data_IF_697910045549
#
_entry.id   IF_697910045549
#
_cell.length_a   1.000
_cell.length_b   1.000
_cell.length_c   1.000
_cell.angle_alpha   90.00
_cell.angle_beta   90.00
_cell.angle_gamma   90.00
#
_symmetry.space_group_name_H-M   'P 1'
#
loop_
_entity.id
_entity.type
_entity.pdbx_description
1 polymer ?
#
# COMPACT_ATOMS: atom_id res chain seq x y z
N UNK A 1 7.16 4.08 44.62
CA UNK A 1 6.92 5.43 44.29
C UNK A 1 5.57 4.67 43.28
N UNK A 2 4.09 5.31 43.52
CA UNK A 2 3.08 4.65 43.26
C UNK A 2 2.98 5.40 41.41
N UNK A 3 3.73 6.22 41.11
CA UNK A 3 3.56 6.74 39.66
C UNK A 3 4.20 6.28 38.79
N UNK A 4 4.80 5.22 38.84
CA UNK A 4 5.36 3.70 37.78
C UNK A 4 4.53 2.67 37.87
N UNK A 5 3.76 2.52 39.19
CA UNK A 5 2.54 1.78 38.96
C UNK A 5 1.97 1.74 37.93
N UNK A 6 1.29 3.05 38.29
CA UNK A 6 -0.11 3.94 37.76
C UNK A 6 0.33 3.64 35.82
N UNK A 7 1.77 3.66 35.51
CA UNK A 7 2.21 4.03 34.48
C UNK A 7 2.45 2.71 33.88
N UNK A 8 2.50 1.41 34.55
CA UNK A 8 2.75 0.25 34.06
C UNK A 8 1.17 -0.11 33.74
N UNK A 9 0.58 0.05 34.69
CA UNK A 9 -0.87 -0.40 33.78
C UNK A 9 -1.55 0.46 32.94
N UNK A 10 -1.47 1.83 33.21
CA UNK A 10 -1.72 2.39 31.79
C UNK A 10 -1.26 1.46 30.42
N UNK A 11 0.21 1.26 30.23
CA UNK A 11 0.82 0.65 29.42
C UNK A 11 0.08 -0.89 29.15
N UNK A 12 -0.28 -1.16 29.79
CA UNK A 12 -1.22 -2.82 29.83
C UNK A 12 -2.78 -2.14 29.25
N UNK A 13 -3.13 -0.95 29.95
CA UNK A 13 -4.43 -0.51 29.01
C UNK A 13 -4.16 -0.60 27.66
N UNK A 14 -3.25 0.42 27.53
CA UNK A 14 -3.02 0.91 26.09
C UNK A 14 -2.90 -0.40 25.05
N UNK A 15 -1.88 -1.77 25.14
CA UNK A 15 -1.74 -2.82 24.57
C UNK A 15 -3.41 -3.18 24.33
N UNK A 16 -4.46 -3.40 25.94
CA UNK A 16 -5.54 -3.96 25.67
C UNK A 16 -6.51 -2.64 24.44
N UNK A 17 -6.06 -1.94 23.90
CA UNK A 17 -6.80 -0.71 23.32
C UNK A 17 -8.05 -0.41 24.42
N UNK A 18 -7.68 -0.38 25.80
CA UNK A 18 -8.56 0.36 26.53
C UNK A 18 -8.11 1.95 26.57
N UNK A 19 -8.53 2.76 25.78
CA UNK A 19 -7.61 3.86 25.50
C UNK A 19 -7.64 5.01 26.93
N UNK A 20 -9.01 5.31 26.77
CA UNK A 20 -9.49 6.24 27.83
C UNK A 20 -8.97 5.95 29.52
N UNK A 21 -9.25 4.67 29.84
CA UNK A 21 -8.36 4.19 31.32
C UNK A 21 -7.03 4.11 31.13
N UNK A 22 -6.36 4.23 29.98
CA UNK A 22 -4.55 4.32 29.70
C UNK A 22 -4.75 5.38 29.96
N UNK A 23 -5.06 6.69 29.44
CA UNK A 23 -4.93 8.28 29.21
C UNK A 23 -5.21 8.90 30.88
N UNK A 24 -6.22 8.08 31.78
CA UNK A 24 -6.41 8.58 32.88
C UNK A 24 -5.61 8.13 33.95
N UNK A 25 -4.85 6.63 33.93
CA UNK A 25 -3.89 6.28 34.53
C UNK A 25 -2.94 6.92 34.25
N UNK A 26 -2.45 7.42 33.03
CA UNK A 26 -1.02 8.16 32.90
C UNK A 26 -1.36 9.49 33.47
N UNK A 27 -2.03 10.06 33.31
CA UNK A 27 -2.58 11.11 34.02
C UNK A 27 -2.27 11.19 35.69
N UNK A 28 -2.29 10.22 35.92
CA UNK A 28 -2.37 10.24 37.22
C UNK A 28 -0.49 9.64 37.97
N UNK A 29 0.19 9.29 36.63
CA UNK A 29 1.61 9.24 37.10
C UNK A 29 2.11 10.47 37.05
N UNK A 30 1.47 11.31 35.68
CA UNK A 30 1.88 12.68 35.69
C UNK A 30 2.25 13.87 36.78
N UNK A 31 0.86 13.27 37.09
CA UNK A 31 0.36 14.07 39.05
C UNK A 31 1.45 14.02 39.84
N UNK A 32 1.51 12.82 39.56
CA UNK A 32 2.95 12.44 41.08
C UNK A 32 3.91 12.79 41.16
N UNK A 33 4.69 12.69 39.37
CA UNK A 33 5.83 13.36 38.70
C UNK A 33 5.92 13.37 36.97
N UNK A 34 5.86 15.12 37.42
CA UNK A 34 5.84 15.75 35.75
C UNK A 34 7.25 15.44 35.19
N UNK A 35 8.03 15.50 35.33
CA UNK A 35 9.93 15.09 34.89
C UNK A 35 9.71 13.91 33.93
N UNK A 36 8.60 13.36 34.38
CA UNK A 36 9.36 11.61 33.46
C UNK A 36 8.89 11.68 31.89
N UNK A 37 9.50 11.47 31.02
CA UNK A 37 9.29 11.66 29.90
C UNK A 37 8.69 10.56 29.39
N UNK A 38 8.68 9.38 29.74
CA UNK A 38 8.14 8.47 29.80
C UNK A 38 6.56 8.25 29.55
N UNK A 39 6.45 9.00 30.74
CA UNK A 39 4.78 9.37 30.96
C UNK A 39 3.92 10.07 29.48
N UNK A 40 5.15 10.63 29.45
CA UNK A 40 4.18 11.80 28.11
C UNK A 40 4.52 11.11 26.63
N UNK A 41 5.00 10.03 26.64
CA UNK A 41 5.38 9.25 25.36
C UNK A 41 4.37 8.57 25.80
N UNK A 42 3.78 7.57 26.66
CA UNK A 42 2.62 6.91 26.88
C UNK A 42 1.15 7.47 26.56
N UNK A 43 1.22 8.66 26.92
CA UNK A 43 -0.36 9.40 26.80
C UNK A 43 -0.30 9.93 25.22
N UNK A 44 0.98 10.39 24.76
CA UNK A 44 0.80 10.27 22.69
C UNK A 44 0.93 9.43 22.37
N UNK A 45 0.88 8.08 22.85
CA UNK A 45 0.55 6.73 21.98
C UNK A 45 -1.14 6.79 22.36
N UNK A 46 -1.38 6.90 23.65
CA UNK A 46 -2.83 6.30 23.93
C UNK A 46 -3.71 7.47 23.28
N UNK A 47 -3.26 9.31 23.07
CA UNK A 47 -3.89 9.61 22.31
C UNK A 47 -4.47 9.76 20.65
N UNK A 48 -3.08 9.16 20.06
CA UNK A 48 -2.61 8.96 18.75
C UNK A 48 -3.55 7.56 18.56
N UNK A 49 -3.60 6.15 19.67
CA UNK A 49 -4.23 5.46 19.04
C UNK A 49 -6.05 5.14 19.40
N UNK A 50 -6.81 6.70 20.40
CA UNK A 50 -8.02 7.04 20.20
C UNK A 50 -7.79 8.36 18.77
N UNK A 51 -7.07 8.23 18.22
CA UNK A 51 -7.38 9.25 17.06
C UNK A 51 -7.32 10.70 17.49
N UNK A 52 -6.93 10.70 18.89
CA UNK A 52 -6.39 12.89 19.46
C UNK A 52 -5.22 12.91 18.96
N UNK A 53 -5.15 12.70 17.67
CA UNK A 53 -3.69 13.67 16.96
C UNK A 53 -3.20 14.53 17.94
N UNK A 54 -4.52 15.65 17.98
CA UNK A 54 -3.84 17.16 18.38
C UNK A 54 -3.27 17.13 20.28
N UNK A 55 -3.85 15.96 20.78
CA UNK A 55 -3.11 16.12 22.11
C UNK A 55 -2.23 14.95 22.47
N UNK A 56 -2.43 14.02 21.34
CA UNK A 56 -1.01 13.12 20.96
C UNK A 56 0.29 14.04 20.48
N UNK A 57 0.34 15.16 19.85
CA UNK A 57 1.33 16.36 19.41
C UNK A 57 1.70 16.73 20.35
N UNK A 58 0.60 17.36 21.26
CA UNK A 58 1.23 17.91 22.46
C UNK A 58 1.87 17.57 23.48
N UNK A 59 1.44 15.85 23.59
CA UNK A 59 1.78 15.16 24.94
C UNK A 59 3.25 14.57 24.21
N UNK A 60 3.98 14.81 22.79
CA UNK A 60 4.90 13.79 22.41
C UNK A 60 5.99 14.86 22.67
N UNK A 61 5.28 16.49 21.87
CA UNK A 61 6.69 17.63 22.30
C UNK A 61 6.91 17.80 23.62
N UNK A 62 5.79 17.60 24.83
CA UNK A 62 6.21 17.62 25.96
C UNK A 62 7.29 16.96 26.63
N UNK A 63 7.45 14.95 25.95
CA UNK A 63 7.93 14.16 25.98
C UNK A 63 9.88 14.73 25.49
N UNK A 64 9.78 15.48 24.11
CA UNK A 64 10.81 15.71 23.64
C UNK A 64 11.28 16.85 24.84
N UNK A 65 10.24 17.57 25.21
CA UNK A 65 11.28 19.23 26.06
C UNK A 65 11.29 18.50 27.51
N UNK A 66 11.00 17.21 27.70
CA UNK A 66 11.69 16.46 28.66
C UNK A 66 13.33 15.86 28.16
N UNK A 67 13.77 15.87 27.16
CA UNK A 67 14.76 15.38 27.13
C UNK A 67 14.34 13.59 26.50
N UNK A 68 12.91 13.33 25.69
CA UNK A 68 12.89 12.09 25.28
C UNK A 68 13.04 12.16 23.84
N UNK A 69 14.66 12.51 23.21
CA UNK A 69 15.52 12.53 22.50
C UNK A 69 15.78 11.24 21.59
N UNK A 70 14.55 10.64 21.03
CA UNK A 70 14.95 9.47 20.85
C UNK A 70 14.05 9.04 19.56
N UNK A 71 14.76 8.35 18.15
CA UNK A 71 13.73 8.59 16.74
C UNK A 71 12.35 8.28 17.27
N UNK A 72 12.10 7.17 18.00
CA UNK A 72 10.25 6.86 18.10
C UNK A 72 9.48 7.63 18.26
N UNK A 73 9.51 8.18 19.52
CA UNK A 73 9.16 9.59 19.70
C UNK A 73 8.86 10.39 18.66
N UNK A 74 10.07 10.80 17.66
CA UNK A 74 9.69 11.66 16.51
C UNK A 74 8.92 11.24 15.33
N UNK A 75 9.34 9.63 15.23
CA UNK A 75 8.30 8.75 14.16
C UNK A 75 7.37 9.14 14.76
N UNK A 76 6.52 9.02 16.03
CA UNK A 76 5.27 8.89 16.55
C UNK A 76 4.41 10.83 16.64
N UNK A 77 5.18 11.14 16.93
CA UNK A 77 5.37 12.55 16.35
C UNK A 77 4.75 13.27 14.83
N UNK A 78 5.65 12.59 13.77
CA UNK A 78 5.43 12.61 12.31
C UNK A 78 4.33 11.94 12.12
N UNK A 79 3.82 10.62 12.31
CA UNK A 79 2.25 9.97 12.39
C UNK A 79 1.28 11.03 12.39
N UNK A 80 1.70 11.59 13.48
CA UNK A 80 0.08 12.52 14.02
C UNK A 80 0.06 13.69 13.59
N UNK A 81 1.09 14.13 12.94
CA UNK A 81 1.42 15.38 12.01
C UNK A 81 0.60 14.71 10.85
N UNK A 82 1.11 14.02 9.99
CA UNK A 82 0.46 13.34 8.92
C UNK A 82 -0.86 12.99 9.17
N UNK A 83 -1.30 12.42 10.42
CA UNK A 83 -2.85 12.17 10.27
C UNK A 83 -3.81 13.28 10.36
N UNK A 84 -3.08 14.36 10.80
CA UNK A 84 -3.76 16.11 10.71
C UNK A 84 -3.18 17.31 9.56
N UNK A 85 -2.95 16.19 8.49
CA UNK A 85 -2.29 16.57 7.45
C UNK A 85 -1.09 17.74 7.18
N UNK A 86 -0.59 17.82 8.27
CA UNK A 86 0.41 19.15 8.88
C UNK A 86 1.61 18.43 8.34
N UNK A 87 1.53 18.35 6.43
CA UNK A 87 2.74 17.25 6.16
C UNK A 87 4.26 18.17 6.07
N UNK A 88 4.03 19.42 6.16
CA UNK A 88 5.76 19.80 6.11
C UNK A 88 6.38 19.69 7.59
N UNK A 89 5.49 19.49 8.97
CA UNK A 89 5.78 19.41 10.19
C UNK A 89 6.14 17.48 10.26
N UNK A 90 5.05 16.67 9.51
CA UNK A 90 5.56 15.24 9.96
C UNK A 90 7.14 14.90 9.15
N UNK A 91 7.09 16.14 7.71
CA UNK A 91 8.58 15.77 7.59
C UNK A 91 9.39 15.63 7.97
N UNK A 92 9.69 17.06 8.71
CA UNK A 92 11.13 17.52 9.74
C UNK A 92 11.19 16.25 10.91
N UNK A 93 9.41 16.32 11.21
CA UNK A 93 9.93 14.65 12.27
C UNK A 93 9.84 13.50 11.47
N UNK A 94 10.16 13.00 10.31
CA UNK A 94 10.09 12.19 9.96
C UNK A 94 11.88 11.80 9.74
N UNK A 95 12.62 13.19 9.41
CA UNK A 95 14.00 13.76 9.02
C UNK A 95 14.72 13.53 10.95
N UNK A 96 14.24 14.35 11.45
CA UNK A 96 14.32 13.87 12.58
C UNK A 96 14.66 12.22 12.82
N UNK A 97 13.80 11.68 13.06
CA UNK A 97 13.99 10.01 12.72
C UNK A 97 14.82 9.50 12.48
N UNK A 98 15.36 10.00 10.88
CA UNK A 98 15.95 8.98 10.12
C UNK A 98 17.88 9.49 10.48
N UNK A 99 17.44 10.69 11.29
CA UNK A 99 18.80 11.45 11.58
C UNK A 99 19.22 10.61 13.19
N UNK A 100 18.21 10.38 14.07
CA UNK A 100 18.17 9.72 14.92
C UNK A 100 18.82 8.31 14.69
N UNK A 101 17.97 6.96 14.13
CA UNK A 101 18.39 6.24 13.29
C UNK A 101 18.24 5.86 12.03
N UNK A 102 19.06 6.12 11.12
CA UNK A 102 19.20 6.25 9.77
C UNK A 102 18.87 5.22 9.08
N UNK A 103 18.31 3.80 9.37
CA UNK A 103 17.74 2.61 9.11
C UNK A 103 16.80 2.73 9.47
N UNK A 104 16.00 3.39 9.56
CA UNK A 104 14.44 3.21 10.48
C UNK A 104 13.62 3.13 8.91
N UNK A 105 12.92 2.20 8.55
CA UNK A 105 12.27 1.79 7.61
C UNK A 105 11.38 2.46 7.08
N UNK A 106 10.09 2.73 8.48
CA UNK A 106 8.57 2.89 8.35
C UNK A 106 9.21 4.73 8.53
N UNK A 107 10.09 5.21 9.14
CA UNK A 107 10.18 7.09 8.85
C UNK A 107 10.40 6.74 6.83
N UNK A 108 11.31 6.50 6.14
CA UNK A 108 11.47 6.22 4.52
C UNK A 108 10.12 5.75 4.24
N UNK A 109 9.52 4.59 4.24
CA UNK A 109 8.26 4.54 4.11
C UNK A 109 6.91 5.79 4.17
N UNK A 110 6.37 5.83 5.05
CA UNK A 110 5.88 7.47 5.63
C UNK A 110 6.29 8.63 4.94
N UNK A 111 7.56 8.91 4.99
CA UNK A 111 8.20 10.02 4.10
C UNK A 111 7.80 9.82 2.65
N UNK A 112 8.08 9.02 1.89
CA UNK A 112 7.83 8.73 0.91
C UNK A 112 5.90 8.39 0.65
N UNK A 113 5.06 8.19 1.42
CA UNK A 113 3.51 8.59 1.68
C UNK A 113 2.97 10.54 1.73
N UNK A 114 4.29 11.10 2.37
CA UNK A 114 3.50 12.20 2.58
C UNK A 114 4.02 12.84 1.54
N UNK A 115 5.52 12.69 0.72
CA UNK A 115 5.88 13.19 -0.56
C UNK A 115 4.63 12.62 -1.57
N UNK A 116 4.38 11.62 -1.96
CA UNK A 116 3.10 11.22 -2.71
C UNK A 116 1.79 12.14 -2.67
N UNK A 117 1.16 12.53 -1.42
CA UNK A 117 0.48 13.29 -1.06
C UNK A 117 0.58 14.87 -1.45
N UNK A 118 1.31 15.41 -1.08
CA UNK A 118 2.19 16.55 -1.66
C UNK A 118 2.43 16.40 -3.25
N UNK A 119 2.02 15.82 -3.83
CA UNK A 119 2.14 15.71 -5.43
C UNK A 119 4.12 15.88 -5.57
N UNK A 120 4.98 15.48 -5.09
CA UNK A 120 6.14 15.38 -4.77
C UNK A 120 6.80 14.29 -5.17
N UNK A 121 7.12 14.14 -6.12
CA UNK A 121 6.73 12.56 -6.53
C UNK A 121 7.98 11.74 -7.05
N UNK A 122 8.96 13.46 -7.13
CA UNK A 122 10.86 12.45 -7.25
C UNK A 122 11.38 12.78 -5.88
N UNK A 123 10.95 13.19 -4.91
CA UNK A 123 10.98 13.03 -3.74
C UNK A 123 10.44 11.70 -2.60
N UNK A 124 9.20 11.65 -3.11
CA UNK A 124 8.35 10.79 -2.71
C UNK A 124 9.02 8.85 -3.42
N UNK A 125 10.18 9.49 -4.62
CA UNK A 125 10.40 7.78 -5.45
C UNK A 125 11.93 7.96 -4.45
N UNK A 126 12.62 8.75 -4.24
CA UNK A 126 14.21 8.42 -3.36
C UNK A 126 13.34 8.13 -2.13
N UNK A 127 12.47 8.20 -1.64
CA UNK A 127 11.95 7.89 -0.25
C UNK A 127 11.86 6.45 -0.04
N UNK A 128 11.16 6.19 -0.72
CA UNK A 128 10.74 4.46 -1.38
C UNK A 128 11.91 3.46 -1.11
N UNK A 129 12.47 3.93 -2.40
CA UNK A 129 14.22 3.60 -2.99
C UNK A 129 15.14 3.56 -1.87
N UNK A 130 14.89 4.37 -0.29
CA UNK A 130 15.82 4.08 0.68
C UNK A 130 15.08 3.24 1.71
N UNK A 131 14.17 3.08 1.29
CA UNK A 131 13.53 2.10 2.12
C UNK A 131 13.58 0.74 1.95
N UNK A 132 13.29 0.45 0.56
CA UNK A 132 13.80 -0.79 -0.34
C UNK A 132 15.02 -0.91 -0.30
N UNK A 133 15.99 0.26 -0.23
CA UNK A 133 17.86 -0.03 -0.09
C UNK A 133 17.98 -0.71 1.75
N UNK A 134 17.12 -0.69 2.34
CA UNK A 134 17.40 -1.29 3.68
C UNK A 134 16.29 -2.61 4.01
N UNK A 135 15.42 -2.39 3.20
CA UNK A 135 14.24 -3.86 3.07
C UNK A 135 14.33 -4.08 1.84
N UNK A 136 15.18 -4.89 1.44
CA UNK A 136 14.66 -5.37 -0.41
C UNK A 136 13.18 -6.20 -0.61
N UNK A 137 12.35 -6.51 0.71
CA UNK A 137 11.54 -7.57 0.71
C UNK A 137 10.15 -6.96 1.50
N UNK A 138 9.88 -5.88 0.82
CA UNK A 138 8.80 -4.94 1.41
C UNK A 138 7.75 -4.55 0.12
N UNK A 139 6.66 -5.45 -0.01
CA UNK A 139 6.48 -5.44 -0.92
C UNK A 139 5.71 -4.12 -0.94
N UNK A 140 5.06 -3.58 -0.27
CA UNK A 140 4.25 -1.79 0.05
C UNK A 140 4.73 -0.74 -0.28
N UNK A 141 6.69 -1.18 -0.32
CA UNK A 141 7.53 0.12 -0.60
C UNK A 141 7.99 -0.14 -2.26
N UNK A 142 7.84 -1.46 -2.46
CA UNK A 142 7.81 -1.48 -4.28
C UNK A 142 6.65 -0.99 -4.65
N UNK A 143 5.21 -1.28 -4.40
CA UNK A 143 4.11 -1.38 -5.29
C UNK A 143 4.08 0.64 -5.04
N UNK A 144 4.39 0.96 -4.14
CA UNK A 144 4.16 2.58 -3.96
C UNK A 144 5.24 3.35 -4.75
N UNK A 145 6.70 2.98 -4.97
CA UNK A 145 7.19 2.99 -5.76
C UNK A 145 6.71 2.79 -7.12
N UNK A 146 6.41 1.81 -7.66
CA UNK A 146 5.86 1.64 -8.90
C UNK A 146 4.98 2.73 -9.39
N UNK A 147 3.61 2.84 -8.21
CA UNK A 147 2.91 3.75 -8.82
C UNK A 147 3.47 5.36 -8.99
N UNK A 148 4.77 5.69 -7.76
CA UNK A 148 5.18 6.79 -8.40
C UNK A 148 5.91 7.17 -9.37
N UNK A 149 6.47 5.94 -10.16
CA UNK A 149 7.11 5.41 -11.69
C UNK A 149 6.40 6.00 -12.45
N UNK A 150 4.72 5.64 -12.30
CA UNK A 150 3.85 5.56 -13.53
C UNK A 150 3.41 6.68 -13.33
N UNK A 151 3.09 7.51 -12.65
CA UNK A 151 2.72 9.06 -12.36
C UNK A 151 3.83 10.24 -13.01
N UNK A 152 5.01 9.49 -12.79
CA UNK A 152 6.05 10.21 -13.51
C UNK A 152 6.52 10.46 -14.80
N UNK A 153 5.42 9.07 -15.35
CA UNK A 153 6.24 8.65 -16.91
C UNK A 153 6.85 7.93 -16.90
N UNK A 154 7.99 7.26 -15.77
CA UNK A 154 8.60 6.04 -16.29
C UNK A 154 7.56 5.05 -15.88
N UNK A 155 7.06 3.79 -17.29
CA UNK A 155 6.21 3.36 -17.62
C UNK A 155 6.98 1.40 -17.23
N UNK A 156 8.10 1.87 -17.50
CA UNK A 156 9.45 0.47 -17.34
C UNK A 156 9.36 0.26 -15.94
N UNK A 157 9.85 0.80 -15.16
CA UNK A 157 10.10 1.02 -14.10
C UNK A 157 8.84 0.70 -13.23
N UNK A 158 8.18 1.54 -13.33
CA UNK A 158 6.59 1.48 -13.03
C UNK A 158 5.66 0.10 -12.66
N UNK A 159 5.59 -0.50 -14.09
CA UNK A 159 5.15 -2.00 -14.09
C UNK A 159 5.78 -2.90 -13.77
N UNK A 160 7.07 -2.87 -13.83
CA UNK A 160 8.08 -3.47 -12.90
C UNK A 160 8.04 -4.05 -11.56
N UNK A 161 7.98 -2.63 -11.09
CA UNK A 161 7.71 -2.55 -9.76
C UNK A 161 5.93 -2.67 -9.09
N UNK A 162 5.01 -2.28 -9.94
CA UNK A 162 3.36 -2.47 -9.62
C UNK A 162 3.34 -4.11 -9.57
N UNK A 163 4.35 -5.27 -9.91
CA UNK A 163 3.96 -6.39 -9.92
C UNK A 163 4.45 -7.29 -8.15
N UNK A 164 5.17 -6.23 -7.95
CA UNK A 164 5.61 -6.57 -6.37
C UNK A 164 3.57 -7.00 -5.54
N UNK A 165 2.81 -6.05 -6.16
CA UNK A 165 0.92 -6.48 -5.34
C UNK A 165 0.97 -7.78 -5.15
N UNK A 166 1.15 -8.41 -5.89
CA UNK A 166 0.99 -10.01 -6.41
C UNK A 166 1.78 -10.67 -4.71
N UNK A 167 2.80 -10.27 -3.95
CA UNK A 167 2.99 -10.47 -2.88
C UNK A 167 1.86 -9.64 -1.60
N UNK A 168 1.33 -9.06 -1.70
CA UNK A 168 0.16 -8.02 -1.01
C UNK A 168 -1.30 -9.23 -1.41
N UNK A 169 -1.33 -10.01 -2.25
CA UNK A 169 -2.75 -10.61 -1.98
C UNK A 169 -2.46 -11.91 -2.20
N UNK A 170 -3.15 -12.73 -1.62
CA UNK A 170 -2.99 -14.05 -2.02
C UNK A 170 -4.13 -14.68 -2.68
N UNK A 171 -3.23 -14.48 -4.15
CA UNK A 171 -3.23 -14.71 -5.35
C UNK A 171 -2.91 -16.92 -5.25
N UNK A 172 -4.07 -17.68 -6.08
CA UNK A 172 -3.59 -18.99 -6.32
C UNK A 172 -2.90 -19.16 -7.25
N UNK A 173 -1.59 -19.73 -6.58
CA UNK A 173 0.11 -19.80 -7.29
C UNK A 173 0.31 -21.30 -7.45
N UNK A 174 -0.40 -22.70 -6.49
CA UNK A 174 0.10 -23.46 -6.89
C UNK A 174 -0.06 -24.52 -7.72
N UNK A 175 -1.34 -24.81 -8.53
CA UNK A 175 -1.85 -25.06 -9.31
C UNK A 175 -2.28 -24.77 -10.78
N UNK A 176 -1.16 -23.05 -11.00
CA UNK A 176 -1.20 -22.26 -12.41
C UNK A 176 -0.31 -23.34 -13.15
N UNK A 177 -0.24 -23.55 -14.54
CA UNK A 177 -0.07 -23.83 -15.85
C UNK A 177 1.14 -22.72 -15.62
N UNK A 178 2.27 -22.41 -16.69
CA UNK A 178 3.27 -21.45 -16.75
C UNK A 178 2.77 -20.31 -16.78
N UNK A 179 3.41 -18.95 -16.29
CA UNK A 179 2.51 -17.42 -16.63
C UNK A 179 3.38 -16.97 -18.02
N UNK A 180 2.16 -16.32 -18.45
CA UNK A 180 2.80 -15.93 -19.97
C UNK A 180 3.33 -14.40 -19.15
N UNK A 181 4.35 -14.70 -19.98
CA UNK A 181 5.39 -13.20 -19.76
C UNK A 181 5.91 -12.31 -21.56
N UNK A 182 4.73 -12.83 -22.31
CA UNK A 182 5.03 -12.27 -23.83
C UNK A 182 5.24 -13.18 -24.72
N UNK A 183 5.34 -14.61 -24.54
CA UNK A 183 5.45 -15.81 -25.78
C UNK A 183 4.45 -15.71 -26.39
N UNK A 184 4.49 -16.38 -27.69
CA UNK A 184 3.24 -16.23 -28.63
C UNK A 184 2.10 -17.35 -27.79
N UNK A 185 1.14 -16.60 -27.90
CA UNK A 185 -0.52 -17.22 -28.10
C UNK A 185 -1.20 -18.05 -29.07
N UNK A 186 -0.21 -18.11 -30.49
CA UNK A 186 -0.58 -18.46 -31.63
C UNK A 186 -1.32 -20.30 -30.69
N UNK A 187 -2.91 -19.90 -31.00
CA UNK A 187 -3.50 -21.82 -30.90
C UNK A 187 -2.70 -21.92 -29.48
N UNK A 188 -2.97 -20.72 -28.53
CA UNK A 188 -2.92 -21.15 -27.30
C UNK A 188 -4.08 -20.47 -26.57
N UNK A 189 -4.18 -21.41 -25.04
CA UNK A 189 -5.05 -21.11 -24.14
C UNK A 189 -4.41 -19.86 -23.23
N UNK A 190 -4.86 -18.84 -23.09
CA UNK A 190 -4.67 -18.19 -21.92
C UNK A 190 -5.82 -17.59 -20.94
N UNK A 191 -5.30 -17.86 -19.24
CA UNK A 191 -6.19 -18.00 -18.65
C UNK A 191 -5.51 -16.25 -17.81
N UNK A 192 -6.70 -15.66 -18.09
CA UNK A 192 -6.37 -14.24 -17.48
C UNK A 192 -7.22 -14.25 -15.82
N UNK A 193 -6.64 -13.87 -14.94
CA UNK A 193 -6.55 -14.44 -13.53
C UNK A 193 -7.36 -12.63 -13.13
N UNK A 194 -8.29 -12.66 -12.15
CA UNK A 194 -9.15 -12.07 -11.49
C UNK A 194 -8.22 -11.36 -10.40
N UNK A 195 -8.21 -9.90 -10.19
CA UNK A 195 -7.59 -8.92 -9.41
C UNK A 195 -8.36 -8.24 -8.72
N UNK A 196 -9.66 -8.23 -8.47
CA UNK A 196 -10.70 -7.10 -7.88
C UNK A 196 -11.44 -6.77 -9.56
N UNK A 197 -12.32 -6.24 -9.19
CA UNK A 197 -13.65 -5.68 -10.19
C UNK A 197 -12.90 -4.16 -10.85
N UNK A 198 -12.29 -3.24 -9.91
CA UNK A 198 -11.30 -1.89 -10.09
C UNK A 198 -10.66 -2.23 -11.16
N UNK A 199 -9.59 -3.11 -11.10
CA UNK A 199 -8.37 -3.76 -12.09
C UNK A 199 -9.12 -4.79 -13.46
N UNK A 200 -10.14 -5.35 -13.15
CA UNK A 200 -11.15 -5.80 -14.16
C UNK A 200 -11.12 -4.63 -15.29
N UNK A 201 -11.77 -3.76 -14.62
CA UNK A 201 -12.54 -2.46 -15.79
C UNK A 201 -11.15 -1.75 -16.29
N UNK A 202 -10.27 -1.63 -15.49
CA UNK A 202 -9.47 -0.91 -15.64
C UNK A 202 -8.89 -1.42 -17.34
N UNK A 203 -8.33 -2.62 -16.69
CA UNK A 203 -7.03 -3.47 -17.36
C UNK A 203 -7.69 -4.48 -18.89
N UNK A 204 -9.25 -5.02 -18.67
CA UNK A 204 -9.54 -5.69 -19.48
C UNK A 204 -9.39 -5.48 -21.25
N UNK A 205 -9.51 -3.76 -21.25
CA UNK A 205 -9.35 -3.46 -22.65
C UNK A 205 -8.24 -3.91 -23.68
N UNK A 206 -6.73 -4.45 -22.93
CA UNK A 206 -5.50 -4.57 -23.33
C UNK A 206 -5.85 -6.17 -23.56
N UNK A 207 -6.18 -7.11 -22.88
CA UNK A 207 -6.77 -8.19 -23.07
C UNK A 207 -7.59 -8.35 -24.35
N UNK A 208 -8.41 -7.43 -25.14
CA UNK A 208 -8.74 -7.60 -25.95
C UNK A 208 -7.95 -7.60 -27.31
N UNK A 209 -6.82 -6.59 -27.31
CA UNK A 209 -5.35 -6.70 -28.54
C UNK A 209 -5.19 -8.58 -28.67
N UNK A 210 -5.28 -9.26 -27.31
CA UNK A 210 -4.65 -10.65 -27.44
C UNK A 210 -5.34 -11.21 -28.53
N UNK A 211 -6.76 -10.92 -28.35
CA UNK A 211 -7.64 -11.38 -30.03
C UNK A 211 -7.27 -11.88 -31.23
N UNK A 212 -6.37 -10.92 -31.38
CA UNK A 212 -6.02 -10.59 -32.54
C UNK A 212 -4.65 -12.30 -32.93
N UNK A 213 -4.43 -12.86 -31.75
CA UNK A 213 -3.15 -13.77 -32.22
C UNK A 213 -3.85 -15.45 -32.11
N UNK A 214 -4.70 -15.27 -32.27
CA UNK A 214 -5.81 -16.83 -32.96
C UNK A 214 -5.78 -17.75 -31.53
N UNK A 215 -5.46 -16.66 -30.17
CA UNK A 215 -5.45 -16.77 -29.23
C UNK A 215 -7.17 -17.38 -28.38
N UNK A 216 -6.98 -18.45 -27.75
CA UNK A 216 -8.06 -18.42 -26.87
C UNK A 216 -8.17 -17.87 -25.76
N UNK A 217 -8.95 -16.86 -25.53
CA UNK A 217 -9.08 -16.10 -24.14
C UNK A 217 -10.20 -16.75 -23.11
N UNK A 218 -9.46 -17.18 -21.90
CA UNK A 218 -10.45 -17.62 -20.32
C UNK A 218 -10.61 -16.27 -19.48
N UNK A 219 -11.19 -15.45 -19.08
CA UNK A 219 -11.34 -14.48 -17.70
C UNK A 219 -11.96 -15.08 -16.76
N UNK A 220 -11.12 -14.98 -15.80
CA UNK A 220 -11.87 -15.26 -14.28
C UNK A 220 -12.40 -14.16 -13.82
N UNK A 221 -13.40 -13.84 -13.27
CA UNK A 221 -14.33 -12.69 -12.82
C UNK A 221 -14.67 -12.80 -11.31
N UNK A 222 -15.16 -11.55 -11.16
CA UNK A 222 -15.99 -12.21 -9.94
C UNK A 222 -17.90 -12.41 -10.22
N UNK A 223 -18.69 -13.07 -9.39
CA UNK A 223 -19.95 -13.40 -9.99
C UNK A 223 -20.62 -11.88 -10.50
N UNK A 224 -20.21 -10.55 -9.76
CA UNK A 224 -20.92 -9.35 -10.50
C UNK A 224 -20.71 -8.84 -11.50
N UNK A 225 -19.29 -9.21 -12.16
CA UNK A 225 -18.93 -8.98 -13.55
C UNK A 225 -19.34 -10.36 -15.00
N UNK A 226 -20.01 -11.63 -13.98
CA UNK A 226 -19.78 -12.37 -15.33
C UNK A 226 -20.63 -11.99 -16.35
N UNK A 227 -22.06 -11.34 -16.17
CA UNK A 227 -22.90 -11.38 -17.32
C UNK A 227 -22.24 -9.86 -17.96
N UNK A 228 -21.59 -9.16 -17.59
CA UNK A 228 -20.87 -8.09 -18.38
C UNK A 228 -20.09 -8.65 -19.33
N UNK A 229 -19.04 -9.42 -18.59
CA UNK A 229 -18.03 -10.18 -19.30
C UNK A 229 -18.44 -10.99 -20.44
N UNK A 230 -19.18 -12.10 -20.01
CA UNK A 230 -19.69 -13.02 -21.21
C UNK A 230 -20.15 -12.41 -22.66
N UNK A 231 -20.85 -10.98 -22.19
CA UNK A 231 -21.47 -10.39 -23.36
C UNK A 231 -20.11 -9.72 -24.90
N UNK A 232 -18.95 -10.37 -24.16
CA UNK A 232 -17.65 -9.82 -24.95
C UNK A 232 -17.51 -10.85 -25.94
N UNK A 233 -17.74 -10.50 -27.13
CA UNK A 233 -17.63 -11.46 -28.46
C UNK A 233 -16.36 -12.00 -28.58
N UNK A 234 -15.04 -11.17 -28.21
CA UNK A 234 -13.81 -12.03 -27.98
C UNK A 234 -13.26 -12.39 -26.74
N UNK A 235 -14.00 -12.88 -25.71
CA UNK A 235 -14.10 -13.48 -24.45
C UNK A 235 -14.59 -14.54 -24.60
N UNK A 236 -13.77 -15.99 -25.06
CA UNK A 236 -14.22 -17.21 -25.62
C UNK A 236 -15.13 -17.66 -23.94
N UNK A 237 -14.46 -17.80 -22.78
CA UNK A 237 -15.27 -18.58 -21.76
C UNK A 237 -14.94 -17.34 -20.73
N UNK A 238 -15.63 -17.22 -19.91
CA UNK A 238 -15.88 -16.50 -18.44
C UNK A 238 -15.89 -17.82 -17.21
N UNK A 239 -15.05 -17.87 -16.51
CA UNK A 239 -15.32 -18.19 -15.62
C UNK A 239 -15.46 -17.91 -14.09
N UNK A 240 -16.11 -18.24 -13.26
CA UNK A 240 -16.14 -17.76 -11.70
C UNK A 240 -14.56 -17.73 -11.24
N UNK A 241 -14.28 -16.86 -10.16
CA UNK A 241 -12.84 -16.29 -9.26
C UNK A 241 -12.39 -17.91 -8.60
N UNK A 242 -13.22 -18.65 -8.15
CA UNK A 242 -12.59 -19.89 -7.71
C UNK A 242 -12.50 -21.25 -8.85
N UNK A 243 -12.74 -21.19 -10.17
CA UNK A 243 -12.62 -21.46 -11.10
C UNK A 243 -11.02 -21.86 -12.08
N UNK A 244 -10.53 -23.03 -12.17
CA UNK A 244 -9.43 -22.84 -12.63
C UNK A 244 -9.46 -24.07 -13.63
N UNK A 245 -9.99 -23.29 -14.84
CA UNK A 245 -10.10 -24.09 -16.42
C UNK A 245 -8.77 -24.91 -16.65
N UNK A 246 -8.75 -25.57 -17.50
CA UNK A 246 -7.33 -26.22 -18.45
C UNK A 246 -6.89 -24.65 -19.23
N UNK A 247 -5.85 -24.76 -19.41
CA UNK A 247 -5.10 -23.75 -19.75
C UNK A 247 -3.49 -23.70 -20.64
N UNK A 248 -3.30 -23.01 -21.30
CA UNK A 248 -1.37 -23.45 -21.87
C UNK A 248 -0.97 -22.33 -20.86
N UNK A 249 -1.33 -21.17 -20.38
CA UNK A 249 -0.60 -20.07 -19.91
C UNK A 249 -1.26 -19.28 -18.86
N UNK A 250 -1.62 -18.65 -18.17
CA UNK A 250 -2.07 -17.48 -17.40
C UNK A 250 -1.32 -15.90 -17.05
N UNK A 251 -2.25 -15.17 -16.75
CA UNK A 251 -1.41 -14.03 -16.31
C UNK A 251 -2.17 -13.03 -15.36
N UNK A 252 -2.05 -12.62 -14.61
CA UNK A 252 -2.78 -11.40 -13.97
C UNK A 252 -3.38 -10.36 -14.35
N UNK A 253 -4.23 -9.93 -14.48
CA UNK A 253 -4.93 -8.98 -15.27
C UNK A 253 -4.08 -7.35 -15.06
N UNK A 254 -3.98 -7.53 -13.57
CA UNK A 254 -2.53 -6.39 -13.98
C UNK A 254 -1.12 -6.03 -14.55
N UNK A 255 -1.25 -7.34 -14.76
CA UNK A 255 0.37 -7.65 -15.52
C UNK A 255 0.18 -7.94 -16.84
N UNK A 256 -0.78 -7.56 -17.40
CA UNK A 256 -1.11 -7.15 -18.44
C UNK A 256 -0.18 -5.93 -19.21
N UNK A 257 -0.13 -4.85 -18.36
CA UNK A 257 0.20 -3.99 -18.65
C UNK A 257 1.85 -4.13 -19.11
N UNK A 258 3.05 -4.72 -18.04
CA UNK A 258 3.86 -5.06 -18.08
C UNK A 258 4.21 -6.02 -19.14
N UNK A 259 3.29 -6.75 -19.66
CA UNK A 259 3.90 -7.90 -20.34
C UNK A 259 3.61 -7.00 -21.89
N UNK A 260 2.32 -6.33 -21.84
CA UNK A 260 2.30 -5.55 -23.56
C UNK A 260 3.28 -4.24 -23.66
N UNK A 261 3.97 -3.94 -22.41
CA UNK A 261 4.71 -2.56 -22.23
C UNK A 261 4.42 -1.37 -22.55
N UNK A 262 2.85 -1.60 -21.75
CA UNK A 262 2.12 -0.64 -22.04
C UNK A 262 2.49 1.12 -21.83
N UNK A 263 2.22 1.78 -22.52
CA UNK A 263 2.64 3.52 -22.52
C UNK A 263 1.44 4.24 -23.12
N UNK A 264 1.29 5.60 -22.74
CA UNK A 264 0.90 6.20 -23.68
C UNK A 264 0.19 6.23 -25.19
N UNK A 265 1.64 5.81 -25.94
CA UNK A 265 1.72 5.68 -27.28
C UNK A 265 1.43 4.59 -27.82
N UNK A 266 0.84 3.44 -27.15
CA UNK A 266 0.35 1.89 -27.49
C UNK A 266 -0.74 1.81 -26.84
N UNK A 267 -1.71 2.71 -26.23
CA UNK A 267 -2.56 2.22 -25.64
C UNK A 267 -4.17 1.67 -26.49
N UNK A 268 -4.60 0.99 -26.65
CA UNK A 268 -5.66 0.69 -27.05
C UNK A 268 -6.51 2.39 -27.46
N UNK A 269 -7.02 2.23 -28.48
CA UNK A 269 -7.96 3.47 -28.82
C UNK A 269 -9.60 3.08 -29.25
N UNK A 270 -9.76 2.05 -29.36
CA UNK A 270 -11.17 1.01 -29.51
C UNK A 270 -12.00 2.08 -28.40
N UNK A 271 -13.13 2.61 -28.46
CA UNK A 271 -14.61 3.03 -27.49
C UNK A 271 -15.99 2.72 -28.22
N UNK A 272 -16.53 2.20 -27.40
CA UNK A 272 -16.36 1.62 -26.25
C UNK A 272 -15.63 -0.08 -26.22
N UNK A 273 -14.97 0.02 -25.52
CA UNK A 273 -14.00 -1.31 -25.25
C UNK A 273 -15.06 -2.57 -24.74
N UNK A 274 -16.40 -2.09 -24.19
CA UNK A 274 -17.34 -3.16 -23.64
C UNK A 274 -18.64 -2.92 -24.04
N UNK A 275 -18.86 -3.80 -25.09
CA UNK A 275 -20.26 -3.88 -25.09
C UNK A 275 -21.26 -3.82 -24.48
N UNK A 276 -22.39 -2.92 -24.31
CA UNK A 276 -23.20 -3.47 -23.50
C UNK A 276 -24.19 -4.05 -24.01
N UNK A 277 -25.13 -4.96 -23.45
CA UNK A 277 -26.41 -5.18 -23.65
C UNK A 277 -27.35 -4.27 -24.63
N UNK A 278 -28.05 -4.51 -26.04
CA UNK A 278 -29.36 -3.78 -26.06
C UNK A 278 -30.51 -4.57 -26.08
#
# INVERSE_FOLDING_TARGET
>A
DNSDAYHILSSIKLYKQEFNQSIELVNKSIEINSENPGYYVTLGCAHSASKDYKNSIKAFKKAISLNAEVAQVHFYLGESYRKLKKYNDAIASFYRTIELSPDHVAAYMLLGLVYQEKKQFDLSVQSFKKCIEIMPDYPEAHLNLGLCYLLVGDYENGWREYEWRKKLTKLPSDDLKKEWTGQSLDNKTLLILHEGNENLLHFIRFAKELHKDNCKIILQCSNAAMELMANQKWINEVVSEDSIPEHDYHVHIGSLMKVLQCNPNNLPQEYPYLDSKN
#
